data_IF_925435820297
#
_entry.id   IF_925435820297
#
_cell.length_a   1.000
_cell.length_b   1.000
_cell.length_c   1.000
_cell.angle_alpha   90.00
_cell.angle_beta   90.00
_cell.angle_gamma   90.00
#
_symmetry.space_group_name_H-M   'P 1'
#
loop_
_entity.id
_entity.type
_entity.pdbx_description
1 polymer ?
#
# COMPACT_ATOMS: atom_id res chain seq x y z
N UNK A 1 -7.39 7.13 18.38
CA UNK A 1 -8.88 7.64 17.58
C UNK A 1 -8.20 7.54 16.18
N UNK A 2 -7.17 7.68 15.24
CA UNK A 2 -7.36 7.56 13.98
C UNK A 2 -7.60 5.89 13.07
N UNK A 3 -7.08 4.90 13.83
CA UNK A 3 -7.86 3.98 13.27
C UNK A 3 -8.42 3.34 13.71
N UNK A 4 -9.34 3.96 14.23
CA UNK A 4 -10.83 3.16 14.97
C UNK A 4 -11.86 4.38 14.63
N UNK A 5 -12.88 4.03 13.70
CA UNK A 5 -14.15 4.91 13.31
C UNK A 5 -15.37 4.47 14.19
N UNK A 6 -16.31 5.42 14.94
CA UNK A 6 -17.20 4.83 15.65
C UNK A 6 -18.37 4.75 14.71
N UNK A 7 -19.38 3.70 15.21
CA UNK A 7 -20.59 3.27 13.78
C UNK A 7 -21.83 4.46 14.53
N UNK A 8 -22.14 5.11 13.70
CA UNK A 8 -22.75 6.10 13.69
C UNK A 8 -24.61 5.38 14.47
N UNK A 9 -24.65 4.34 13.48
CA UNK A 9 -25.88 3.61 13.90
C UNK A 9 -25.81 3.47 15.77
N UNK A 10 -24.67 2.27 15.92
CA UNK A 10 -24.71 1.13 17.00
C UNK A 10 -23.93 2.06 18.16
N UNK A 11 -23.23 3.25 17.83
CA UNK A 11 -22.10 4.31 18.57
C UNK A 11 -20.70 3.05 19.21
N UNK A 12 -20.56 1.97 19.00
CA UNK A 12 -19.76 0.84 18.61
C UNK A 12 -18.37 1.25 17.55
N UNK A 13 -17.32 1.15 18.69
CA UNK A 13 -15.82 1.14 17.60
C UNK A 13 -15.40 0.29 16.70
N UNK A 14 -15.20 0.63 15.61
CA UNK A 14 -15.20 -0.45 14.75
C UNK A 14 -13.45 -0.10 14.45
N UNK A 15 -12.75 -1.12 14.93
CA UNK A 15 -10.75 -1.10 13.54
C UNK A 15 -11.13 -1.68 12.74
N UNK A 16 -11.02 0.21 11.63
CA UNK A 16 -10.24 0.09 9.91
C UNK A 16 -9.58 -0.95 10.07
N UNK A 17 -8.69 -1.47 10.63
CA UNK A 17 -7.15 -2.45 10.51
C UNK A 17 -8.09 -3.80 10.62
N UNK A 18 -9.16 -4.11 10.74
CA UNK A 18 -9.75 -5.42 10.61
C UNK A 18 -8.78 -6.76 10.20
N UNK A 19 -8.07 -6.61 9.52
CA UNK A 19 -6.95 -7.04 9.18
C UNK A 19 -5.75 -6.23 8.99
N UNK A 20 -4.36 -6.84 8.91
CA UNK A 20 -3.24 -6.66 8.22
C UNK A 20 -3.53 -6.39 7.15
N UNK A 21 -4.48 -7.14 6.20
CA UNK A 21 -4.18 -7.69 5.13
C UNK A 21 -5.26 -6.45 4.64
N UNK A 22 -6.21 -5.84 5.14
CA UNK A 22 -7.00 -4.65 4.91
C UNK A 22 -6.99 -3.52 4.70
N UNK A 23 -5.42 -3.29 5.01
CA UNK A 23 -4.85 -1.85 4.69
C UNK A 23 -4.65 -1.67 3.41
N UNK A 24 -4.87 -2.17 2.44
CA UNK A 24 -5.12 -1.75 0.88
C UNK A 24 -6.58 -1.91 0.43
N UNK A 25 -7.06 -2.80 1.10
CA UNK A 25 -8.68 -3.58 0.78
C UNK A 25 -9.68 -2.57 1.16
N UNK A 26 -9.67 -1.54 1.89
CA UNK A 26 -10.53 -0.49 1.95
C UNK A 26 -9.75 0.70 1.27
N UNK A 27 -8.55 1.16 0.72
CA UNK A 27 -8.22 2.19 -0.09
C UNK A 27 -8.82 1.38 -1.90
N UNK A 28 -8.79 -0.12 -1.99
CA UNK A 28 -9.47 -0.36 -3.32
C UNK A 28 -10.99 -0.20 -3.51
N UNK A 29 -11.74 -0.18 -2.34
CA UNK A 29 -13.03 0.27 -2.25
C UNK A 29 -13.80 -1.07 -1.66
N UNK A 30 -12.90 -1.89 -0.62
CA UNK A 30 -13.82 -2.97 0.20
C UNK A 30 -14.46 -2.46 0.86
N UNK A 31 -15.36 -2.93 1.52
CA UNK A 31 -16.50 -2.09 2.64
C UNK A 31 -16.22 -2.89 3.89
N UNK A 32 -16.04 -1.78 5.09
CA UNK A 32 -15.83 -2.08 6.45
C UNK A 32 -17.21 -2.38 6.83
N UNK A 33 -17.52 -3.46 7.52
CA UNK A 33 -18.84 -3.79 7.88
C UNK A 33 -18.76 -3.65 9.80
N UNK A 34 -19.65 -3.22 10.12
CA UNK A 34 -19.87 -2.65 11.83
C UNK A 34 -20.01 -4.29 12.25
N UNK A 35 -19.36 -4.62 13.13
CA UNK A 35 -19.50 -6.09 13.69
C UNK A 35 -20.66 -6.24 14.69
N UNK A 36 -21.26 -4.70 15.16
CA UNK A 36 -22.77 -5.35 15.85
C UNK A 36 -23.53 -5.26 15.05
N UNK A 37 -23.87 -3.82 13.99
CA UNK A 37 -24.98 -3.77 13.63
C UNK A 37 -24.86 -4.24 11.95
N UNK A 38 -23.74 -4.55 11.68
CA UNK A 38 -23.56 -4.99 9.84
C UNK A 38 -23.70 -3.80 9.10
N UNK A 39 -23.70 -2.35 9.46
CA UNK A 39 -23.61 -0.99 8.67
C UNK A 39 -22.46 -1.12 8.06
N UNK A 40 -22.67 -1.00 6.48
CA UNK A 40 -21.16 -1.28 5.81
C UNK A 40 -20.65 0.61 5.19
N UNK A 41 -19.67 0.61 5.64
CA UNK A 41 -18.58 1.61 5.44
C UNK A 41 -17.23 1.31 4.34
N UNK A 42 -17.28 2.62 3.04
CA UNK A 42 -16.84 2.76 2.21
C UNK A 42 -15.63 3.68 2.32
N UNK A 43 -14.92 4.28 1.36
CA UNK A 43 -13.96 4.96 0.90
C UNK A 43 -14.57 5.91 0.07
N UNK A 44 -14.15 6.85 -0.27
CA UNK A 44 -14.69 8.48 -1.08
C UNK A 44 -13.95 7.31 -2.68
N UNK A 45 -14.72 7.35 -3.51
CA UNK A 45 -14.44 7.45 -4.73
C UNK A 45 -13.14 7.90 -5.57
N UNK A 46 -12.66 8.96 -5.26
CA UNK A 46 -11.78 9.29 -5.57
C UNK A 46 -10.09 8.21 -4.74
N UNK A 47 -10.10 8.03 -4.02
CA UNK A 47 -9.43 7.17 -3.36
C UNK A 47 -9.34 5.56 -3.29
N UNK A 48 -10.77 4.89 -3.74
CA UNK A 48 -10.65 3.95 -4.47
C UNK A 48 -9.89 4.30 -5.92
N UNK A 49 -10.36 5.03 -6.51
CA UNK A 49 -9.38 5.66 -7.93
C UNK A 49 -7.74 5.46 -7.63
N UNK A 50 -7.59 6.51 -7.21
CA UNK A 50 -6.20 6.29 -6.58
C UNK A 50 -5.62 4.80 -5.98
N UNK A 51 -6.21 4.11 -5.18
CA UNK A 51 -6.20 2.81 -4.81
C UNK A 51 -6.07 2.14 -6.21
N UNK A 52 -7.01 1.64 -6.98
CA UNK A 52 -6.75 0.84 -8.26
C UNK A 52 -5.62 1.51 -9.13
N UNK A 53 -5.46 2.56 -8.98
CA UNK A 53 -4.38 3.38 -9.87
C UNK A 53 -2.97 2.69 -9.60
N UNK A 54 -2.46 2.60 -8.69
CA UNK A 54 -1.60 1.72 -7.87
C UNK A 54 -1.50 0.18 -7.90
N UNK A 55 -3.08 -0.43 -8.35
CA UNK A 55 -3.00 -2.20 -8.60
C UNK A 55 -2.24 -1.87 -9.66
N UNK A 56 -2.25 -1.35 -10.80
CA UNK A 56 -1.24 -1.53 -12.10
C UNK A 56 -0.37 -1.89 -12.06
N UNK A 57 0.30 -2.84 -12.20
CA UNK A 57 1.79 -3.57 -11.92
C UNK A 57 2.49 -1.91 -12.32
N UNK A 58 2.53 -2.00 -13.51
CA UNK A 58 3.14 -0.98 -14.46
C UNK A 58 3.76 0.80 -13.61
N UNK A 59 2.17 0.95 -13.17
CA UNK A 59 2.28 2.52 -12.13
C UNK A 59 3.31 2.67 -10.94
N UNK A 60 2.61 1.75 -10.07
CA UNK A 60 3.30 1.49 -8.86
C UNK A 60 4.92 0.62 -9.20
N UNK A 61 5.77 0.18 -10.17
CA UNK A 61 6.74 0.15 -10.16
C UNK A 61 7.36 1.44 -10.75
N UNK A 62 6.75 2.16 -11.91
CA UNK A 62 7.54 3.41 -11.73
C UNK A 62 7.66 4.24 -10.56
N UNK A 63 6.40 4.49 -10.09
CA UNK A 63 6.57 5.35 -8.89
C UNK A 63 7.50 4.95 -8.03
N UNK A 64 7.92 3.43 -7.96
CA UNK A 64 8.80 2.79 -6.82
C UNK A 64 10.23 3.36 -7.28
N UNK A 65 10.85 3.21 -8.77
CA UNK A 65 11.79 3.83 -8.94
C UNK A 65 11.98 5.03 -9.30
N UNK A 66 11.28 5.59 -9.54
CA UNK A 66 11.24 7.03 -9.09
C UNK A 66 11.84 7.56 -8.31
N UNK A 67 10.82 6.90 -6.62
CA UNK A 67 11.05 7.22 -5.65
C UNK A 67 12.51 7.04 -5.09
N UNK A 68 13.19 5.63 -5.59
CA UNK A 68 14.37 5.05 -5.17
C UNK A 68 15.60 6.18 -6.08
N UNK A 69 15.47 6.90 -6.98
CA UNK A 69 16.11 7.70 -7.32
C UNK A 69 15.98 9.26 -6.81
N UNK A 70 14.79 9.04 -6.57
CA UNK A 70 15.45 10.46 -5.60
C UNK A 70 15.54 10.28 -4.11
N UNK A 71 15.51 9.58 -3.64
CA UNK A 71 16.38 9.20 -2.62
C UNK A 71 17.66 8.95 -2.59
N UNK A 72 18.17 8.50 -3.46
CA UNK A 72 19.48 8.57 -4.09
C UNK A 72 20.45 9.95 -4.37
N UNK A 73 19.47 10.44 -5.25
CA UNK A 73 19.86 12.20 -5.16
C UNK A 73 20.13 12.83 -3.71
N UNK A 74 18.98 12.87 -3.31
CA UNK A 74 19.08 13.51 -1.80
C UNK A 74 20.06 12.86 -0.91
N UNK A 75 20.12 11.78 -0.96
CA UNK A 75 21.55 11.13 0.03
C UNK A 75 22.69 12.21 -0.58
N UNK A 76 23.02 11.98 -1.86
CA UNK A 76 24.17 11.75 -2.54
C UNK A 76 23.78 13.82 -2.45
N UNK A 77 23.51 14.80 -2.15
CA UNK A 77 23.39 16.14 -2.12
C UNK A 77 23.25 16.40 -0.31
N UNK A 78 23.14 15.77 0.58
CA UNK A 78 23.28 15.84 2.02
C UNK A 78 24.37 15.39 2.43
N UNK A 79 24.98 14.19 1.95
CA UNK A 79 26.23 13.20 2.68
C UNK A 79 26.86 13.54 1.68
N UNK A 80 27.26 14.14 0.58
CA UNK A 80 27.91 14.37 -0.13
C UNK A 80 29.04 12.59 -0.71
N UNK A 81 28.26 11.72 -0.38
CA UNK A 81 28.52 10.55 -1.13
C UNK A 81 26.95 9.59 -1.97
N UNK A 82 27.20 8.97 -2.61
CA UNK A 82 26.26 8.47 -3.36
C UNK A 82 25.89 7.22 -2.14
N UNK A 83 25.10 7.02 -1.89
CA UNK A 83 24.08 5.73 -1.21
C UNK A 83 24.61 4.31 -2.13
N UNK A 84 24.24 3.47 -2.13
CA UNK A 84 24.36 2.20 -2.82
C UNK A 84 23.18 2.27 -3.39
N UNK A 85 22.85 1.99 -4.56
CA UNK A 85 21.30 1.68 -5.15
C UNK A 85 20.39 0.97 -4.48
N UNK A 86 21.18 -0.64 -4.09
CA UNK A 86 20.38 -1.17 -3.00
C UNK A 86 19.92 -0.81 -1.74
N UNK A 87 20.56 0.39 -1.24
CA UNK A 87 19.91 0.78 -0.01
C UNK A 87 18.77 1.78 -0.16
N UNK A 88 18.66 2.19 -1.04
CA UNK A 88 18.06 3.52 -1.80
C UNK A 88 16.63 2.95 -2.12
N UNK A 89 16.94 1.27 -2.97
CA UNK A 89 15.69 0.69 -3.19
C UNK A 89 15.10 0.10 -2.04
N UNK A 90 16.01 -0.04 -1.07
CA UNK A 90 15.39 -0.74 -0.08
C UNK A 90 14.56 0.23 0.67
N UNK A 91 15.05 1.44 1.60
CA UNK A 91 14.23 2.76 1.78
C UNK A 91 13.56 3.20 0.75
N UNK A 92 13.52 3.27 -0.27
CA UNK A 92 12.24 3.79 -0.93
C UNK A 92 11.03 2.70 -0.66
N UNK A 93 11.06 1.39 -1.11
CA UNK A 93 10.64 0.61 -0.65
C UNK A 93 9.48 0.80 0.97
N UNK A 94 10.75 0.62 1.79
CA UNK A 94 9.89 1.09 3.32
C UNK A 94 9.31 2.22 3.54
N UNK A 95 9.44 3.36 2.57
CA UNK A 95 8.76 4.63 2.72
C UNK A 95 7.83 4.55 2.37
N UNK A 96 7.05 3.62 1.00
CA UNK A 96 6.04 3.15 0.52
C UNK A 96 5.18 2.71 1.14
N UNK A 97 5.84 1.32 1.95
CA UNK A 97 4.75 0.44 2.66
C UNK A 97 4.21 1.86 4.17
N UNK A 98 5.34 2.58 4.72
CA UNK A 98 5.17 3.57 5.40
C UNK A 98 4.03 4.45 5.04
N UNK A 99 3.94 5.02 4.15
CA UNK A 99 2.88 6.04 3.35
C UNK A 99 1.19 5.49 3.35
N UNK A 100 1.25 4.19 2.51
CA UNK A 100 0.21 3.42 2.67
C UNK A 100 -0.37 3.32 3.81
N UNK A 101 0.66 2.86 4.97
CA UNK A 101 -0.11 2.66 5.99
C UNK A 101 -0.36 3.97 6.90
N UNK A 102 0.32 5.06 6.75
CA UNK A 102 -0.33 6.83 7.10
C UNK A 102 -1.94 6.28 6.31
N UNK A 103 -1.48 6.91 5.06
CA UNK A 103 -3.07 7.10 4.55
C UNK A 103 -3.96 6.14 4.76
N UNK A 104 -3.76 5.08 5.23
CA UNK A 104 -5.01 4.29 5.72
C UNK A 104 -5.45 4.56 6.88
N UNK A 105 -4.55 5.39 7.73
CA UNK A 105 -5.34 5.75 9.41
C UNK A 105 -5.90 6.64 9.05
N UNK A 106 -5.73 7.36 7.87
CA UNK A 106 -6.62 8.77 8.03
C UNK A 106 -7.50 8.59 6.78
N UNK A 107 -7.98 7.71 6.11
CA UNK A 107 -8.79 7.59 5.14
C UNK A 107 -9.76 8.11 5.74
N UNK A 108 -10.97 8.61 5.29
CA UNK A 108 -12.30 9.01 5.78
C UNK A 108 -13.22 7.65 5.10
N UNK A 109 -14.10 7.39 6.27
CA UNK A 109 -14.86 6.45 5.74
C UNK A 109 -16.29 6.76 5.79
N UNK A 110 -17.35 6.48 4.98
CA UNK A 110 -18.77 6.81 4.62
C UNK A 110 -19.61 6.06 4.63
N UNK A 111 -20.51 6.25 5.82
CA UNK A 111 -21.96 4.82 5.74
C UNK A 111 -22.19 4.76 4.20
N UNK A 112 -22.18 3.39 4.02
CA UNK A 112 -22.94 2.84 2.11
C UNK A 112 -23.94 1.98 2.59
N UNK A 113 -25.18 2.46 1.85
CA UNK A 113 -26.16 0.96 1.91
C UNK A 113 -26.28 0.22 0.20
N UNK A 114 -24.85 0.28 -0.32
CA UNK A 114 -24.98 -0.39 -1.51
C UNK A 114 -24.44 -2.01 -0.87
N UNK A 115 -24.84 -2.68 -1.56
CA UNK A 115 -24.56 -4.41 -1.62
C UNK A 115 -22.73 -4.54 -1.91
N UNK A 116 -22.70 -5.44 -1.07
CA UNK A 116 -20.65 -5.75 -1.75
C UNK A 116 -20.68 -5.75 -2.83
N UNK A 117 -20.19 -4.74 -3.58
CA UNK A 117 -20.08 -5.88 -5.38
C UNK A 117 -18.96 -6.77 -5.28
N UNK A 118 -18.87 -7.34 -6.01
CA UNK A 118 -18.29 -8.86 -5.88
C UNK A 118 -16.61 -8.82 -5.19
N UNK A 119 -16.63 -9.50 -4.38
CA UNK A 119 -15.14 -9.64 -4.05
C UNK A 119 -14.06 -9.47 -5.19
N UNK A 120 -13.17 -8.77 -5.57
CA UNK A 120 -12.24 -8.37 -6.14
C UNK A 120 -10.85 -9.38 -5.70
N UNK A 121 -10.99 -10.54 -6.04
CA UNK A 121 -10.37 -11.49 -5.67
C UNK A 121 -9.00 -11.10 -5.48
N UNK A 122 -8.42 -11.25 -4.24
CA UNK A 122 -7.19 -11.83 -3.50
C UNK A 122 -5.69 -10.50 -3.91
N UNK A 123 -6.03 -9.12 -3.08
CA UNK A 123 -4.84 -8.53 -2.87
C UNK A 123 -3.31 -9.28 -2.77
N UNK A 124 -3.57 -10.04 -2.24
CA UNK A 124 -2.49 -11.34 -1.60
C UNK A 124 -1.74 -11.79 -2.91
N UNK A 125 -2.18 -11.97 -3.96
CA UNK A 125 -1.69 -12.81 -4.90
C UNK A 125 -0.80 -11.90 -5.87
N UNK A 126 -1.26 -10.59 -5.78
CA UNK A 126 -0.76 -9.58 -6.99
C UNK A 126 0.26 -8.82 -5.66
N UNK A 127 0.61 -8.98 -4.37
CA UNK A 127 1.76 -9.00 -3.39
C UNK A 127 2.80 -10.28 -3.63
N UNK A 128 2.07 -11.78 -3.41
CA UNK A 128 3.01 -12.52 -3.85
C UNK A 128 3.59 -12.88 -5.21
N UNK A 129 3.58 -11.42 -5.61
CA UNK A 129 3.62 -11.58 -7.84
C UNK A 129 4.76 -10.44 -7.03
N UNK A 130 4.90 -9.12 -6.63
CA UNK A 130 5.63 -8.42 -6.46
C UNK A 130 6.85 -8.91 -5.54
N UNK A 131 6.82 -9.49 -4.48
CA UNK A 131 7.87 -10.25 -3.74
C UNK A 131 8.68 -11.26 -4.35
N UNK A 132 7.90 -12.56 -5.03
CA UNK A 132 8.65 -13.19 -6.02
C UNK A 132 9.56 -12.50 -7.04
N UNK A 133 9.00 -11.46 -7.49
CA UNK A 133 9.72 -10.70 -8.92
C UNK A 133 11.07 -9.82 -8.29
N UNK A 134 10.70 -9.22 -6.83
CA UNK A 134 11.55 -8.63 -6.37
C UNK A 134 12.89 -9.68 -6.18
N UNK A 135 12.68 -10.69 -5.50
CA UNK A 135 13.66 -11.95 -5.10
C UNK A 135 14.21 -12.18 -6.63
N UNK A 136 13.94 -12.22 -7.82
CA UNK A 136 14.51 -12.76 -8.54
C UNK A 136 14.94 -11.68 -9.22
N UNK A 137 14.78 -10.57 -9.36
CA UNK A 137 15.73 -9.18 -10.02
C UNK A 137 16.81 -9.00 -8.81
N UNK A 138 16.90 -9.04 -7.43
CA UNK A 138 17.77 -9.27 -6.39
C UNK A 138 18.59 -10.26 -7.00
N UNK A 139 18.10 -11.49 -7.44
CA UNK A 139 18.94 -12.12 -7.89
C UNK A 139 19.67 -12.18 -9.56
N UNK A 140 19.14 -11.79 -10.03
CA UNK A 140 19.37 -11.39 -11.15
C UNK A 140 20.65 -10.37 -11.32
N UNK A 141 20.88 -8.93 -10.16
CA UNK A 141 21.74 -8.38 -10.45
C UNK A 141 22.85 -8.86 -8.94
N UNK A 142 22.23 -9.65 -8.16
CA UNK A 142 24.03 -10.41 -7.63
C UNK A 142 24.47 -11.64 -8.30
N UNK A 143 23.81 -12.42 -9.62
CA UNK A 143 24.44 -12.80 -10.80
C UNK A 143 25.45 -12.18 -11.97
N UNK A 144 24.91 -10.94 -12.12
CA UNK A 144 25.60 -9.82 -12.70
C UNK A 144 26.92 -9.34 -12.35
N UNK A 145 26.81 -8.55 -11.38
CA UNK A 145 27.37 -8.32 -10.34
C UNK A 145 28.98 -9.27 -8.97
N UNK A 146 27.80 -10.96 -9.37
CA UNK A 146 29.33 -11.44 -8.70
C UNK A 146 29.57 -12.37 -10.18
N UNK A 147 29.33 -12.19 -11.16
CA UNK A 147 30.22 -12.49 -12.64
C UNK A 147 30.96 -11.46 -12.84
N UNK A 148 31.31 -10.35 -12.38
CA UNK A 148 32.34 -8.90 -12.72
C UNK A 148 33.01 -8.71 -11.32
N UNK A 149 32.76 -9.24 -10.21
CA UNK A 149 33.53 -8.93 -8.97
C UNK A 149 35.28 -9.85 -8.70
#
# INVERSE_FOLDING_TARGET
>A
MLLYKTCEVCGNRINKLQSIWNIYDLKMGDVLQCPNCSTAYQTNKIIMFLGRLNETFMISWIMWLVIAVCINIFWNYIFHNNANMFIAFLLSFLLIVCINFIIMCFIPLYQTQILPCNKTQKSYIIWLKYFIFAVIIISSIFGIFGIFG
#
